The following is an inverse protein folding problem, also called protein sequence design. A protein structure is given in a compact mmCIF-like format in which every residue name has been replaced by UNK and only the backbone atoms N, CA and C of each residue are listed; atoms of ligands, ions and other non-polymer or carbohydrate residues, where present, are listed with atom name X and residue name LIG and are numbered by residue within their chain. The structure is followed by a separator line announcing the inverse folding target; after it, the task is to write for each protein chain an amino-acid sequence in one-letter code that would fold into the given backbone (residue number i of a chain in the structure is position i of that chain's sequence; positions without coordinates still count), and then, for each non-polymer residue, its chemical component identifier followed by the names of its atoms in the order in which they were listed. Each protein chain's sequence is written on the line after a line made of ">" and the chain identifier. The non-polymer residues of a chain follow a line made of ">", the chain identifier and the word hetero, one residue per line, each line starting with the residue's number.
data_IF_460183246985
#
_entry.id   IF_460183246985
#
_cell.length_a   1.000
_cell.length_b   1.000
_cell.length_c   1.000
_cell.angle_alpha   90.00
_cell.angle_beta   90.00
_cell.angle_gamma   90.00
#
_symmetry.space_group_name_H-M   'P 1'
#
loop_
_entity.id
_entity.type
_entity.pdbx_description
1 polymer ?
#
# COMPACT_ATOMS: atom_id res chain seq x y z
N UNK A 1 -41.20 80.03 -6.93
CA UNK A 1 -41.70 78.79 -5.61
C UNK A 1 -40.84 77.38 -6.16
N UNK A 2 -39.72 77.35 -5.77
CA UNK A 2 -38.97 75.36 -5.66
C UNK A 2 -39.47 74.69 -4.99
N UNK A 3 -39.44 73.45 -5.94
CA UNK A 3 -39.54 72.06 -5.00
C UNK A 3 -38.35 71.36 -5.59
N UNK A 4 -37.89 71.09 -4.52
CA UNK A 4 -36.71 70.57 -4.48
C UNK A 4 -36.91 68.61 -4.72
N UNK A 5 -36.58 68.32 -5.75
CA UNK A 5 -36.32 66.62 -5.73
C UNK A 5 -35.43 65.84 -5.05
N UNK A 6 -35.19 65.44 -4.26
CA UNK A 6 -34.19 64.71 -4.11
C UNK A 6 -34.02 63.30 -4.23
N UNK A 7 -33.62 62.91 -5.34
CA UNK A 7 -33.57 61.27 -5.72
C UNK A 7 -33.02 60.72 -4.76
N UNK A 8 -33.34 59.63 -3.72
CA UNK A 8 -32.83 58.47 -3.48
C UNK A 8 -32.52 57.61 -4.22
N UNK A 9 -30.94 57.55 -4.54
CA UNK A 9 -30.58 56.23 -5.14
C UNK A 9 -30.25 54.88 -4.10
N UNK A 10 -31.18 54.24 -3.60
CA UNK A 10 -31.18 53.04 -3.06
C UNK A 10 -30.10 52.07 -4.01
N UNK A 11 -28.68 52.08 -4.08
CA UNK A 11 -28.01 51.00 -4.27
C UNK A 11 -28.27 49.67 -3.41
N UNK A 12 -28.81 48.66 -3.98
CA UNK A 12 -28.96 47.31 -2.97
C UNK A 12 -27.92 46.68 -3.77
N UNK A 13 -26.73 46.54 -3.07
CA UNK A 13 -25.53 45.50 -2.28
C UNK A 13 -26.42 44.49 -2.79
N UNK A 14 -26.43 43.70 -3.73
CA UNK A 14 -26.79 42.01 -3.63
C UNK A 14 -25.31 41.14 -3.23
N UNK A 15 -25.10 40.66 -1.91
CA UNK A 15 -24.26 40.03 -1.20
C UNK A 15 -24.67 38.62 -1.85
N UNK A 16 -24.07 38.02 -3.01
CA UNK A 16 -23.76 37.28 -3.61
C UNK A 16 -23.10 36.01 -2.43
N UNK A 17 -23.26 35.58 -1.52
CA UNK A 17 -23.05 34.82 -0.64
C UNK A 17 -22.58 33.71 -1.79
N UNK A 18 -21.25 32.96 -2.01
CA UNK A 18 -20.87 31.89 -2.32
C UNK A 18 -20.96 31.37 -1.30
N UNK A 19 -22.18 30.32 -0.71
CA UNK A 19 -21.88 29.25 0.00
C UNK A 19 -20.75 28.22 -0.72
N UNK A 20 -19.93 28.01 -0.56
CA UNK A 20 -18.59 27.06 -0.61
C UNK A 20 -19.20 25.92 -0.33
N UNK A 21 -20.13 25.33 -0.98
CA UNK A 21 -20.73 23.63 -0.56
C UNK A 21 -19.52 23.14 -0.18
N UNK A 22 -18.81 22.96 0.60
CA UNK A 22 -17.75 21.86 1.31
C UNK A 22 -18.46 20.59 1.02
N UNK A 23 -18.42 19.60 -0.02
CA UNK A 23 -18.92 18.41 -0.11
C UNK A 23 -19.04 17.53 0.79
N UNK A 24 -20.49 17.96 1.43
CA UNK A 24 -20.62 17.35 2.40
C UNK A 24 -20.24 15.20 2.27
N UNK A 25 -19.51 14.71 3.19
CA UNK A 25 -18.93 13.59 2.81
C UNK A 25 -20.10 12.21 3.32
N UNK A 26 -20.99 12.10 2.28
CA UNK A 26 -22.13 11.36 2.88
C UNK A 26 -21.15 10.39 3.03
N UNK A 27 -22.26 9.14 4.03
CA UNK A 27 -22.21 7.78 4.58
C UNK A 27 -21.32 6.62 3.26
N UNK A 28 -22.27 6.86 2.05
CA UNK A 28 -21.67 6.04 1.14
C UNK A 28 -20.37 6.62 0.33
N UNK A 29 -19.90 8.15 -0.07
CA UNK A 29 -18.77 8.48 -0.18
C UNK A 29 -17.47 7.61 0.44
N UNK A 30 -17.33 7.54 2.03
CA UNK A 30 -16.70 7.12 2.95
C UNK A 30 -16.30 5.49 2.86
N UNK A 31 -17.55 5.18 2.52
CA UNK A 31 -17.48 3.37 2.55
C UNK A 31 -17.09 3.23 1.48
N UNK A 32 -17.10 3.94 0.16
CA UNK A 32 -16.19 3.64 -0.96
C UNK A 32 -14.71 4.06 -1.02
N UNK A 33 -14.25 5.23 -0.26
CA UNK A 33 -13.47 5.73 -0.04
C UNK A 33 -12.28 4.57 0.68
N UNK A 34 -13.07 4.02 2.10
CA UNK A 34 -12.73 3.03 2.47
C UNK A 34 -12.23 1.80 1.54
N UNK A 35 -12.75 1.33 1.09
CA UNK A 35 -12.81 0.36 -0.04
C UNK A 35 -11.80 0.64 -1.15
N UNK A 36 -11.76 1.71 -2.00
CA UNK A 36 -10.38 1.85 -2.25
C UNK A 36 -9.57 2.02 -2.22
N UNK A 37 -9.39 2.50 -1.03
CA UNK A 37 -7.92 2.59 0.18
C UNK A 37 -7.40 1.43 0.27
N UNK A 38 -7.87 0.63 0.86
CA UNK A 38 -8.24 -1.15 0.97
C UNK A 38 -7.56 -1.74 -0.02
N UNK A 39 -8.17 -1.70 -1.56
CA UNK A 39 -7.76 -2.11 -2.82
C UNK A 39 -6.08 -2.02 -2.59
N UNK A 40 -5.74 -0.67 -2.65
CA UNK A 40 -4.43 0.15 -3.37
C UNK A 40 -3.77 -0.35 -2.44
N UNK A 41 -3.53 -0.09 -0.54
CA UNK A 41 -2.34 -0.22 0.40
C UNK A 41 -3.05 -1.33 1.46
N UNK A 42 -4.00 -2.14 1.51
CA UNK A 42 -4.01 -2.81 2.02
C UNK A 42 -4.67 -2.46 3.48
N UNK A 43 -4.95 -1.02 3.95
CA UNK A 43 -4.83 -0.57 5.03
C UNK A 43 -6.30 -0.01 5.37
N UNK A 44 -7.17 -0.52 6.46
CA UNK A 44 -8.52 -0.25 7.14
C UNK A 44 -8.26 0.47 8.32
N UNK A 45 -8.44 1.70 7.75
CA UNK A 45 -8.17 3.18 8.71
C UNK A 45 -9.83 2.84 9.54
N UNK A 46 -10.00 2.62 11.36
CA UNK A 46 -10.66 2.24 11.72
C UNK A 46 -11.85 3.22 12.16
N UNK A 47 -11.13 4.15 12.27
CA UNK A 47 -11.71 5.75 13.55
C UNK A 47 -11.11 7.14 12.95
N UNK A 48 -11.99 7.74 12.44
CA UNK A 48 -11.43 8.94 11.95
C UNK A 48 -10.93 8.76 10.88
N UNK A 49 -10.69 10.24 10.12
CA UNK A 49 -10.18 10.81 8.25
C UNK A 49 -8.94 11.20 8.79
N UNK A 50 -8.20 9.87 8.38
CA UNK A 50 -6.62 10.09 8.38
C UNK A 50 -6.43 11.79 6.98
N UNK A 51 -5.94 13.20 7.72
CA UNK A 51 -5.00 13.87 6.35
C UNK A 51 -3.93 13.20 6.19
N UNK A 52 -3.02 12.17 6.79
CA UNK A 52 -1.88 11.72 6.50
C UNK A 52 -1.38 10.66 7.41
N UNK A 53 -0.65 9.64 6.92
CA UNK A 53 0.10 9.07 7.57
C UNK A 53 1.46 8.43 7.35
N UNK A 54 2.07 8.38 7.92
CA UNK A 54 3.72 8.08 7.81
C UNK A 54 3.97 6.94 8.69
N UNK A 55 4.30 6.29 8.06
CA UNK A 55 4.94 5.11 8.61
C UNK A 55 6.53 4.38 8.62
N UNK A 56 7.63 4.61 9.32
CA UNK A 56 8.77 4.02 9.29
C UNK A 56 8.72 2.62 10.15
N UNK A 57 9.45 0.97 9.53
CA UNK A 57 9.83 0.10 9.71
C UNK A 57 11.32 0.19 9.93
N UNK A 58 12.14 -0.47 11.02
CA UNK A 58 13.67 -0.32 11.29
C UNK A 58 14.04 -1.85 11.73
N UNK A 59 15.28 -2.23 11.06
CA UNK A 59 15.54 -3.61 11.74
C UNK A 59 17.21 -3.20 12.49
N UNK A 60 17.22 -3.13 13.45
CA UNK A 60 18.62 -2.55 14.03
C UNK A 60 19.84 -3.35 13.75
N UNK A 61 19.55 -4.70 13.09
CA UNK A 61 20.73 -4.70 12.30
C UNK A 61 20.97 -4.64 10.94
N UNK A 62 20.17 -3.54 10.46
CA UNK A 62 20.14 -3.57 9.15
C UNK A 62 19.52 -3.78 8.17
N UNK A 63 18.65 -5.25 8.13
CA UNK A 63 17.93 -6.20 7.23
C UNK A 63 17.15 -5.04 6.54
N UNK A 64 16.25 -4.49 7.39
CA UNK A 64 15.13 -3.89 6.90
C UNK A 64 14.75 -2.53 7.02
N UNK A 65 14.90 -1.87 6.02
CA UNK A 65 14.32 -0.39 5.79
C UNK A 65 12.71 -0.26 5.37
N UNK A 66 12.10 0.30 5.90
CA UNK A 66 10.64 0.48 5.44
C UNK A 66 10.08 2.11 5.40
N UNK A 67 9.63 2.82 4.31
CA UNK A 67 9.34 4.47 4.64
C UNK A 67 8.35 4.47 3.66
N UNK A 68 6.97 4.65 4.28
CA UNK A 68 5.41 4.93 3.52
C UNK A 68 5.28 6.05 3.99
N UNK A 69 4.67 7.04 2.98
CA UNK A 69 3.93 8.34 3.29
C UNK A 69 2.16 7.79 2.71
N UNK A 70 1.29 8.59 3.17
CA UNK A 70 -0.63 8.61 2.29
C UNK A 70 -0.60 9.63 2.60
N UNK A 71 -1.51 10.36 1.74
CA UNK A 71 -2.17 11.46 1.84
C UNK A 71 -3.78 11.23 1.46
N UNK A 72 -4.57 11.83 2.12
CA UNK A 72 -6.16 11.51 1.79
C UNK A 72 -6.96 12.99 1.86
N UNK A 73 -8.05 13.31 1.06
CA UNK A 73 -9.08 13.86 1.11
C UNK A 73 -9.27 14.52 2.54
N UNK A 74 -10.19 15.26 2.77
CA UNK A 74 -11.79 15.43 3.80
C UNK A 74 -12.55 13.95 4.32
N UNK A 75 -13.10 13.63 2.84
CA UNK A 75 -13.49 12.40 2.49
C UNK A 75 -12.71 10.97 2.37
N UNK A 76 -11.59 11.12 3.11
CA UNK A 76 -10.83 9.80 2.71
C UNK A 76 -10.52 9.13 1.76
N UNK A 77 -10.54 9.71 0.69
CA UNK A 77 -10.13 9.63 -0.52
C UNK A 77 -8.25 9.79 -0.58
N UNK A 78 -7.58 8.35 -0.89
CA UNK A 78 -6.18 8.02 -1.33
C UNK A 78 -6.05 9.15 -2.09
N UNK A 79 -4.98 10.72 -1.91
CA UNK A 79 -4.53 11.28 -2.70
C UNK A 79 -3.44 10.82 -3.82
N UNK A 80 -2.57 10.23 -2.65
CA UNK A 80 -1.35 9.93 -3.01
C UNK A 80 -0.80 9.23 -2.10
N UNK A 81 0.52 8.40 -1.99
CA UNK A 81 1.69 7.76 -1.49
C UNK A 81 3.29 7.64 -1.77
N UNK A 82 4.09 7.28 -1.03
CA UNK A 82 4.80 6.71 -1.33
C UNK A 82 5.43 5.68 -0.35
N UNK A 83 5.86 4.80 -1.03
CA UNK A 83 6.88 3.62 -0.56
C UNK A 83 8.16 3.62 -0.88
N UNK A 84 9.18 3.28 0.52
CA UNK A 84 10.49 2.88 -0.38
C UNK A 84 10.76 1.86 0.74
N UNK A 85 10.99 0.76 0.23
CA UNK A 85 11.61 -0.22 1.20
C UNK A 85 13.24 -0.69 0.96
N UNK A 86 14.15 -0.73 2.00
CA UNK A 86 15.61 -1.55 1.49
C UNK A 86 16.03 -2.85 2.02
N UNK A 87 15.88 -3.90 1.81
CA UNK A 87 16.41 -4.74 2.19
C UNK A 87 17.97 -5.19 1.90
N UNK A 88 18.59 -5.79 3.14
CA UNK A 88 20.01 -6.03 3.23
C UNK A 88 20.45 -7.66 3.53
N UNK A 89 20.92 -8.11 2.93
CA UNK A 89 21.41 -9.58 3.26
C UNK A 89 22.47 -9.60 3.53
N UNK A 90 23.31 -10.27 4.11
CA UNK A 90 25.42 -10.45 4.55
C UNK A 90 25.00 -11.74 4.53
N UNK A 91 25.71 -12.05 3.03
CA UNK A 91 26.50 -13.26 2.81
C UNK A 91 28.02 -13.50 3.74
N UNK A 92 28.67 -14.34 3.35
CA UNK A 92 30.18 -14.69 3.64
C UNK A 92 30.93 -13.37 3.25
N UNK A 93 30.64 -13.40 1.93
CA UNK A 93 31.70 -12.48 0.90
C UNK A 93 31.24 -11.27 0.54
N UNK A 94 29.64 -11.20 0.67
CA UNK A 94 29.03 -10.83 -0.50
C UNK A 94 28.10 -9.80 0.29
N UNK A 95 27.35 -8.55 0.19
CA UNK A 95 26.08 -8.22 0.54
C UNK A 95 25.45 -8.27 -0.22
N UNK A 96 24.05 -8.52 -0.30
CA UNK A 96 23.01 -8.22 -1.63
C UNK A 96 21.46 -6.97 -1.06
N UNK A 97 21.65 -6.08 -1.73
CA UNK A 97 20.97 -4.94 -0.90
C UNK A 97 20.02 -5.09 -2.33
N UNK A 98 18.74 -5.09 -2.11
CA UNK A 98 17.59 -4.82 -2.76
C UNK A 98 16.47 -3.83 -2.02
N UNK A 99 15.81 -2.78 -3.43
CA UNK A 99 15.40 -1.87 -2.91
C UNK A 99 14.33 -1.37 -4.23
N UNK A 100 13.39 -0.69 -3.08
CA UNK A 100 11.96 -0.73 -4.01
C UNK A 100 11.49 0.44 -3.60
N UNK A 101 11.27 1.46 -5.13
CA UNK A 101 10.27 2.95 -4.63
C UNK A 101 8.60 2.71 -5.37
N UNK A 102 7.57 3.06 -4.37
CA UNK A 102 6.59 2.79 -5.48
C UNK A 102 5.70 4.23 -5.15
N UNK A 103 5.41 5.22 -6.12
CA UNK A 103 4.52 6.22 -5.97
C UNK A 103 3.43 6.00 -6.55
N UNK A 104 2.78 6.47 -5.87
CA UNK A 104 0.69 6.73 -5.85
C UNK A 104 0.28 7.49 -6.00
N UNK A 105 -0.48 7.88 -7.41
CA UNK A 105 -1.38 9.16 -7.66
C UNK A 105 -2.70 9.04 -8.17
N UNK A 106 -3.49 9.78 -7.42
CA UNK A 106 -4.78 10.01 -7.58
C UNK A 106 -4.80 10.68 -8.97
N UNK A 107 -5.57 10.38 -9.97
CA UNK A 107 -6.29 11.11 -11.60
C UNK A 107 -7.66 10.71 -11.55
N UNK A 108 -8.04 11.78 -12.30
CA UNK A 108 -8.67 11.37 -12.87
C UNK A 108 -10.17 10.57 -13.24
N UNK A 109 -9.11 9.48 -13.94
CA UNK A 109 -9.73 7.80 -14.10
C UNK A 109 -9.59 6.78 -12.90
N UNK A 110 -8.96 6.81 -12.08
CA UNK A 110 -8.26 6.08 -10.57
C UNK A 110 -7.19 6.81 -10.22
N UNK A 111 -6.62 5.52 -9.84
CA UNK A 111 -5.16 5.68 -9.51
C UNK A 111 -4.23 5.09 -10.17
N UNK A 112 -3.09 5.89 -10.42
CA UNK A 112 -1.75 5.74 -11.20
C UNK A 112 -0.85 5.17 -10.17
N UNK A 113 -0.37 3.75 -10.41
CA UNK A 113 1.20 3.28 -9.46
C UNK A 113 2.24 3.52 -10.52
N UNK A 114 3.45 4.06 -9.88
CA UNK A 114 4.58 3.62 -10.48
C UNK A 114 5.48 3.07 -9.35
N UNK A 115 6.45 1.54 -9.73
CA UNK A 115 7.28 1.08 -9.40
C UNK A 115 8.27 0.92 -9.88
N UNK A 116 9.55 1.19 -9.26
CA UNK A 116 10.80 0.87 -9.27
C UNK A 116 11.69 -0.03 -8.21
N UNK A 117 11.90 -1.25 -8.77
CA UNK A 117 13.02 -2.30 -7.57
C UNK A 117 14.41 -2.61 -8.68
N UNK A 118 15.04 -2.50 -7.63
CA UNK A 118 16.17 -2.99 -8.14
C UNK A 118 17.07 -3.85 -7.57
N UNK A 119 17.93 -5.13 -7.52
CA UNK A 119 18.74 -5.40 -6.91
C UNK A 119 20.29 -5.52 -7.34
N UNK A 120 21.03 -5.79 -6.24
CA UNK A 120 22.27 -5.58 -6.27
C UNK A 120 23.42 -6.43 -5.39
N UNK A 121 24.45 -7.29 -5.93
CA UNK A 121 25.72 -7.69 -4.98
C UNK A 121 26.39 -6.99 -4.98
N UNK A 122 27.14 -6.62 -3.90
CA UNK A 122 28.48 -6.43 -3.70
C UNK A 122 29.09 -7.31 -3.01
N UNK A 123 30.41 -7.09 -3.69
CA UNK A 123 31.83 -8.36 -3.47
C UNK A 123 32.40 -7.45 -1.97
N UNK A 124 32.49 -8.05 -0.46
CA UNK A 124 32.81 -7.08 0.99
C UNK A 124 34.29 -6.81 0.45
N UNK A 125 35.25 -7.36 -0.31
CA UNK A 125 36.75 -7.33 -0.44
C UNK A 125 36.81 -6.18 -1.76
N UNK A 126 36.11 -6.50 -2.80
CA UNK A 126 37.13 -5.54 -4.19
C UNK A 126 35.77 -4.49 -3.74
N UNK A 127 34.64 -4.22 -3.08
CA UNK A 127 33.94 -3.54 -3.51
C UNK A 127 33.14 -3.22 -4.30
N UNK A 128 33.36 -3.63 -5.57
CA UNK A 128 32.64 -4.32 -6.49
C UNK A 128 30.95 -4.35 -6.35
N UNK A 129 30.56 -3.92 -7.40
CA UNK A 129 29.06 -3.87 -7.19
C UNK A 129 28.37 -4.67 -8.87
N UNK A 130 27.51 -5.69 -8.47
CA UNK A 130 26.91 -6.39 -9.75
C UNK A 130 25.42 -6.55 -9.66
N UNK A 131 24.81 -5.47 -10.74
CA UNK A 131 23.12 -6.30 -10.93
C UNK A 131 22.47 -7.45 -10.61
N UNK A 132 21.65 -7.64 -9.57
CA UNK A 132 21.08 -8.53 -9.94
C UNK A 132 19.85 -9.08 -10.81
N UNK A 133 18.81 -7.73 -10.35
CA UNK A 133 17.68 -7.30 -11.04
C UNK A 133 17.19 -6.30 -11.79
N UNK A 134 16.58 -5.45 -12.70
CA UNK A 134 16.10 -3.74 -12.49
C UNK A 134 14.68 -4.31 -12.81
N UNK A 135 13.47 -3.80 -12.41
CA UNK A 135 12.57 -3.70 -12.54
C UNK A 135 11.72 -2.57 -12.93
N UNK A 136 10.85 -2.28 -13.43
CA UNK A 136 10.01 -0.89 -13.71
C UNK A 136 8.25 -1.29 -13.86
N UNK A 137 7.77 -0.91 -13.14
CA UNK A 137 5.88 -0.89 -13.42
C UNK A 137 5.32 0.59 -13.74
N UNK A 138 4.32 0.23 -14.05
CA UNK A 138 3.58 1.06 -14.74
C UNK A 138 2.31 0.26 -14.32
N UNK A 139 1.23 1.09 -13.73
CA UNK A 139 -0.18 0.65 -13.87
C UNK A 139 -1.20 1.62 -13.39
N UNK A 140 -2.68 1.05 -13.79
CA UNK A 140 -3.83 2.04 -13.25
C UNK A 140 -5.07 1.14 -12.62
N UNK A 141 -5.17 1.65 -11.52
CA UNK A 141 -6.61 0.90 -11.56
C UNK A 141 -8.01 2.05 -11.50
N UNK A 142 -8.46 1.10 -12.18
CA UNK A 142 -9.92 1.78 -12.78
C UNK A 142 -11.12 1.12 -11.91
N UNK A 143 -11.74 2.33 -12.11
CA UNK A 143 -13.00 2.74 -11.32
C UNK A 143 -14.04 2.00 -12.44
N UNK A 144 -15.26 1.82 -11.41
CA UNK A 144 -16.96 1.17 -12.59
C UNK A 144 -17.81 2.28 -12.08
N UNK A 145 -18.70 2.62 -12.90
CA UNK A 145 -19.56 3.61 -13.16
C UNK A 145 -19.70 4.09 -11.55
N UNK A 146 -19.92 3.38 -10.21
CA UNK A 146 -20.26 3.49 -9.08
C UNK A 146 -18.77 4.18 -8.39
N UNK A 147 -17.85 4.70 -9.00
CA UNK A 147 -16.26 4.94 -8.40
C UNK A 147 -15.63 3.90 -7.50
N UNK A 148 -15.92 2.46 -7.75
CA UNK A 148 -14.74 1.44 -7.04
C UNK A 148 -14.56 0.84 -7.52
N UNK A 149 -13.26 0.49 -7.30
CA UNK A 149 -11.93 -0.11 -8.08
C UNK A 149 -12.45 -1.59 -8.67
N UNK A 150 -12.41 -1.69 -9.59
CA UNK A 150 -13.10 -2.86 -10.31
C UNK A 150 -12.25 -3.90 -10.86
N UNK A 151 -10.77 -3.48 -11.67
CA UNK A 151 -10.14 -3.34 -12.40
C UNK A 151 -8.37 -2.54 -12.10
N UNK A 152 -7.58 -3.62 -12.34
CA UNK A 152 -5.82 -2.86 -12.44
C UNK A 152 -5.18 -3.23 -13.83
N UNK A 153 -4.75 -2.52 -14.34
CA UNK A 153 -3.72 -3.06 -15.36
C UNK A 153 -2.39 -2.06 -15.30
N UNK A 154 -1.43 -3.13 -15.29
CA UNK A 154 0.33 -2.82 -15.15
C UNK A 154 1.08 -3.51 -16.30
N UNK A 155 2.04 -2.26 -16.93
CA UNK A 155 2.97 -3.43 -17.83
C UNK A 155 4.06 -3.09 -16.97
N UNK A 156 5.09 -4.04 -16.85
CA UNK A 156 6.01 -4.07 -16.44
C UNK A 156 7.71 -4.38 -17.07
N UNK A 157 8.57 -3.76 -16.74
CA UNK A 157 9.77 -4.21 -17.78
C UNK A 157 11.02 -4.73 -16.85
N UNK A 158 11.31 -6.05 -16.74
CA UNK A 158 12.14 -6.42 -16.39
C UNK A 158 13.63 -6.29 -17.47
N UNK A 159 14.55 -5.49 -17.05
CA UNK A 159 15.66 -4.67 -17.32
C UNK A 159 16.91 -6.03 -17.62
N UNK A 160 17.37 -6.22 -18.87
CA UNK A 160 18.73 -7.24 -18.95
C UNK A 160 19.72 -6.85 -17.97
N UNK A 161 20.31 -7.39 -17.04
CA UNK A 161 21.51 -7.48 -16.57
C UNK A 161 22.77 -8.30 -16.95
N UNK A 162 22.75 -8.94 -18.04
CA UNK A 162 23.83 -9.30 -19.07
C UNK A 162 23.90 -8.38 -20.68
N UNK A 163 24.73 -8.36 -21.40
CA UNK A 163 24.99 -7.44 -22.22
C UNK A 163 23.92 -8.29 -23.66
N UNK A 164 24.06 -9.87 -23.61
CA UNK A 164 23.32 -10.35 -24.48
C UNK A 164 21.64 -11.13 -24.34
N UNK A 165 21.67 -10.88 -23.23
CA UNK A 165 20.12 -10.79 -22.60
C UNK A 165 19.37 -9.52 -23.32
N UNK A 166 18.14 -9.58 -22.98
CA UNK A 166 17.20 -9.12 -23.58
C UNK A 166 16.13 -8.37 -22.35
N UNK A 167 15.30 -6.96 -22.69
CA UNK A 167 14.73 -6.57 -21.37
C UNK A 167 13.35 -7.63 -21.92
N UNK A 168 12.71 -7.97 -20.96
CA UNK A 168 10.91 -8.78 -20.66
C UNK A 168 10.19 -7.56 -20.12
N UNK A 169 9.52 -7.65 -21.16
CA UNK A 169 8.13 -6.72 -21.13
C UNK A 169 6.82 -7.98 -20.55
N UNK A 170 5.74 -7.25 -19.77
CA UNK A 170 5.31 -8.22 -19.56
C UNK A 170 3.63 -7.48 -19.33
N UNK A 171 2.49 -7.66 -19.26
CA UNK A 171 1.31 -7.14 -19.09
C UNK A 171 0.61 -8.07 -18.02
N UNK A 172 -0.24 -7.38 -16.92
CA UNK A 172 -0.77 -7.73 -16.41
C UNK A 172 -2.36 -7.23 -15.97
N UNK A 173 -3.25 -7.90 -15.87
CA UNK A 173 -4.59 -7.63 -15.03
C UNK A 173 -5.13 -8.37 -13.80
N UNK A 174 -5.89 -6.97 -12.60
CA UNK A 174 -6.32 -7.47 -11.83
C UNK A 174 -7.55 -7.20 -12.04
N UNK A 175 -8.48 -8.17 -11.92
CA UNK A 175 -9.94 -8.47 -11.38
C UNK A 175 -10.55 -8.61 -10.29
N UNK A 176 -11.02 -7.09 -9.22
CA UNK A 176 -11.97 -7.09 -8.38
C UNK A 176 -13.31 -7.76 -8.31
N UNK A 177 -13.50 -8.75 -7.35
CA UNK A 177 -14.64 -9.18 -6.71
C UNK A 177 -15.25 -9.07 -5.80
N UNK A 178 -16.70 -9.22 -5.40
CA UNK A 178 -17.61 -8.72 -3.96
C UNK A 178 -18.32 -9.20 -3.76
N UNK A 179 -18.52 -9.31 -2.23
CA UNK A 179 -19.36 -10.64 -1.84
C UNK A 179 -20.70 -9.36 -1.84
N UNK A 180 -21.65 -10.31 -1.49
CA UNK A 180 -23.26 -10.26 -0.97
C UNK A 180 -22.90 -8.56 -0.14
N UNK A 181 -21.85 -8.40 1.03
CA UNK A 181 -21.94 -7.57 2.16
C UNK A 181 -21.07 -6.22 1.47
N UNK A 182 -20.54 -5.96 0.07
CA UNK A 182 -19.53 -5.19 -0.53
C UNK A 182 -18.50 -5.44 -0.36
N UNK A 183 -17.57 -6.15 0.55
CA UNK A 183 -16.67 -6.50 0.94
C UNK A 183 -15.82 -6.83 -0.17
N UNK A 184 -14.77 -7.10 -0.52
CA UNK A 184 -13.41 -7.81 -1.31
C UNK A 184 -13.59 -8.86 -0.73
N UNK A 185 -13.94 -9.67 -1.86
CA UNK A 185 -14.08 -11.37 -1.79
C UNK A 185 -12.93 -11.79 -2.64
N UNK A 186 -12.43 -11.59 -3.84
CA UNK A 186 -10.96 -11.83 -4.65
C UNK A 186 -10.53 -10.83 -5.00
N UNK A 187 -9.25 -10.84 -5.32
CA UNK A 187 -8.60 -10.04 -6.60
C UNK A 187 -7.96 -11.38 -7.75
N UNK A 188 -8.32 -11.49 -9.24
CA UNK A 188 -7.98 -12.48 -10.00
C UNK A 188 -7.00 -11.54 -10.81
N UNK A 189 -5.41 -11.97 -10.58
CA UNK A 189 -4.69 -11.72 -11.82
C UNK A 189 -4.34 -12.48 -12.58
N UNK A 190 -4.38 -11.74 -13.59
CA UNK A 190 -3.95 -12.49 -15.29
C UNK A 190 -2.82 -11.58 -15.85
N UNK A 191 -1.77 -12.76 -16.50
CA UNK A 191 -0.92 -11.91 -16.83
C UNK A 191 0.12 -12.62 -18.09
N UNK A 192 0.68 -11.96 -18.54
CA UNK A 192 2.00 -12.77 -19.95
C UNK A 192 2.67 -13.48 -19.53
N UNK A 193 3.07 -13.79 -18.11
CA UNK A 193 3.63 -14.53 -17.45
C UNK A 193 3.35 -15.52 -16.17
N UNK A 194 3.50 -16.66 -16.41
CA UNK A 194 2.94 -17.84 -15.14
C UNK A 194 2.76 -17.75 -13.96
N UNK A 195 3.67 -17.08 -13.73
CA UNK A 195 4.08 -16.31 -12.11
C UNK A 195 2.52 -15.12 -11.72
N UNK A 196 1.99 -14.71 -13.03
CA UNK A 196 1.38 -13.67 -12.57
C UNK A 196 -0.17 -14.21 -12.72
N UNK A 197 -0.30 -15.60 -13.12
CA UNK A 197 -1.51 -16.21 -12.97
C UNK A 197 -1.89 -16.68 -11.59
N UNK A 198 -2.62 -15.43 -10.60
CA UNK A 198 -3.20 -16.08 -9.86
C UNK A 198 -4.16 -15.47 -8.69
N UNK A 199 -4.83 -16.25 -7.90
CA UNK A 199 -6.02 -15.34 -7.06
C UNK A 199 -6.21 -15.04 -5.60
N UNK A 200 -6.07 -13.91 -5.28
CA UNK A 200 -6.07 -13.95 -3.68
C UNK A 200 -7.44 -14.02 -3.23
N UNK A 201 -7.73 -14.55 -2.42
CA UNK A 201 -9.07 -14.64 -1.59
C UNK A 201 -8.72 -13.93 -0.40
N UNK A 202 -9.95 -13.20 0.47
CA UNK A 202 -10.35 -12.28 1.27
C UNK A 202 -11.21 -13.01 2.51
N UNK A 203 -10.89 -13.00 3.37
CA UNK A 203 -11.80 -13.64 4.51
C UNK A 203 -12.11 -12.97 5.78
N UNK A 204 -13.37 -13.05 6.56
CA UNK A 204 -13.92 -12.04 7.17
C UNK A 204 -14.46 -12.26 8.22
N UNK A 205 -14.19 -12.35 9.67
CA UNK A 205 -15.61 -12.83 10.86
C UNK A 205 -16.66 -11.70 10.48
N UNK A 206 -17.37 -12.51 11.43
CA UNK A 206 -18.69 -11.94 11.59
C UNK A 206 -18.98 -10.48 12.11
N UNK A 207 -18.07 -9.84 12.28
CA UNK A 207 -17.82 -8.66 12.45
C UNK A 207 -17.64 -7.96 11.37
N UNK A 208 -17.27 -8.34 9.91
CA UNK A 208 -16.76 -7.90 8.63
C UNK A 208 -15.34 -7.34 8.63
N UNK A 209 -14.25 -7.53 9.64
CA UNK A 209 -13.31 -7.52 9.88
C UNK A 209 -12.41 -8.95 9.00
N UNK A 210 -11.33 -8.35 7.98
CA UNK A 210 -10.22 -8.70 7.71
C UNK A 210 -9.50 -9.57 8.45
N UNK A 211 -9.70 -11.00 8.43
CA UNK A 211 -8.82 -11.99 9.13
C UNK A 211 -7.83 -12.85 8.60
N UNK A 212 -8.06 -12.96 7.09
CA UNK A 212 -7.19 -14.02 6.07
C UNK A 212 -7.21 -13.05 4.88
N UNK A 213 -5.84 -13.30 4.03
CA UNK A 213 -5.77 -13.05 2.43
C UNK A 213 -5.05 -14.33 2.10
N UNK A 214 -5.22 -14.74 1.54
CA UNK A 214 -4.14 -15.97 0.64
C UNK A 214 -4.42 -16.04 -0.68
N UNK A 215 -3.00 -16.56 -1.21
CA UNK A 215 -3.12 -16.34 -2.50
C UNK A 215 -1.85 -17.84 -2.62
N UNK A 216 -2.32 -18.74 -3.79
CA UNK A 216 -0.81 -19.86 -3.83
C UNK A 216 0.66 -19.59 -3.10
N UNK A 217 1.30 -18.72 -3.10
CA UNK A 217 2.50 -17.95 -2.61
C UNK A 217 2.32 -17.13 -1.31
N UNK A 218 1.04 -16.51 -1.09
CA UNK A 218 1.72 -15.64 0.41
C UNK A 218 0.05 -16.11 1.41
N UNK A 219 0.29 -15.96 2.70
CA UNK A 219 -0.48 -15.94 3.49
C UNK A 219 -0.46 -15.18 4.34
N UNK A 220 -1.75 -14.19 4.65
CA UNK A 220 -1.51 -13.18 5.58
C UNK A 220 -3.13 -13.82 6.35
N UNK A 221 -2.65 -13.19 8.19
CA UNK A 221 -3.44 -13.53 9.04
C UNK A 221 -3.60 -12.58 10.14
N UNK A 222 -4.41 -12.02 10.56
CA UNK A 222 -5.02 -10.98 11.11
C UNK A 222 -5.62 -11.39 12.69
N UNK A 223 -4.98 -10.76 13.66
CA UNK A 223 -5.38 -11.00 14.48
C UNK A 223 -6.02 -9.95 15.25
N UNK A 224 -7.12 -9.74 16.26
CA UNK A 224 -7.48 -8.40 16.95
C UNK A 224 -7.68 -8.87 18.37
N UNK A 225 -7.21 -7.46 19.51
CA UNK A 225 -7.68 -7.60 20.67
C UNK A 225 -9.41 -7.35 20.95
N UNK A 226 -9.45 -7.80 22.13
CA UNK A 226 -11.07 -7.15 22.99
C UNK A 226 -11.72 -6.06 22.33
N UNK A 227 -11.06 -5.22 21.95
CA UNK A 227 -11.61 -3.76 21.69
C UNK A 227 -11.86 -3.66 19.78
N UNK A 228 -11.12 -4.89 19.46
CA UNK A 228 -11.43 -5.15 18.22
C UNK A 228 -10.57 -4.56 17.57
N UNK A 229 -9.11 -3.77 17.93
CA UNK A 229 -8.00 -3.17 17.42
C UNK A 229 -6.74 -4.39 16.95
N UNK A 230 -6.57 -4.15 15.77
CA UNK A 230 -5.57 -5.28 15.03
C UNK A 230 -4.33 -5.10 16.15
N UNK A 231 -4.25 -6.21 16.46
CA UNK A 231 -3.44 -6.87 17.57
C UNK A 231 -1.87 -7.51 16.75
N UNK A 232 -1.97 -8.56 15.83
CA UNK A 232 -1.13 -9.20 15.04
C UNK A 232 -1.53 -9.39 13.85
N UNK A 233 -0.27 -9.33 12.78
CA UNK A 233 -0.20 -9.72 11.69
C UNK A 233 0.43 -10.92 11.15
N UNK A 234 0.14 -11.73 10.81
CA UNK A 234 1.22 -12.85 10.48
C UNK A 234 1.14 -12.92 9.30
N UNK A 235 2.79 -13.06 8.29
CA UNK A 235 2.61 -12.90 6.96
C UNK A 235 3.83 -14.00 6.68
N UNK A 236 2.95 -14.88 5.27
CA UNK A 236 4.46 -16.14 4.95
C UNK A 236 4.18 -16.41 4.04
N UNK A 237 5.56 -15.84 3.18
CA UNK A 237 5.32 -15.88 1.58
C UNK A 237 6.21 -16.94 1.62
N UNK A 238 6.24 -17.98 0.12
CA UNK A 238 6.68 -18.44 -0.10
C UNK A 238 7.20 -18.69 -1.38
N UNK A 239 8.17 -17.69 -1.90
CA UNK A 239 8.45 -18.05 -3.35
C UNK A 239 9.85 -18.96 -3.51
N UNK A 240 11.73 -18.32 -3.69
CA UNK A 240 12.55 -18.99 -3.75
C UNK A 240 13.09 -19.08 -2.45
N UNK A 241 12.60 -18.56 -1.64
CA UNK A 241 12.83 -18.52 0.33
C UNK A 241 11.32 -18.71 0.88
N UNK A 242 11.56 -19.37 2.20
CA UNK A 242 10.05 -18.88 2.88
C UNK A 242 10.53 -17.56 3.73
N UNK A 243 9.83 -16.57 3.28
CA UNK A 243 10.03 -15.71 4.80
C UNK A 243 8.33 -15.39 5.27
N UNK A 244 8.74 -15.73 6.84
CA UNK A 244 7.96 -15.26 7.82
C UNK A 244 7.80 -13.98 8.50
N UNK A 245 6.68 -13.32 8.49
CA UNK A 245 6.86 -12.03 9.77
C UNK A 245 5.45 -12.64 10.55
N UNK A 246 5.84 -11.41 11.82
CA UNK A 246 4.99 -11.69 12.93
C UNK A 246 4.71 -10.39 13.30
N UNK A 247 3.94 -9.02 12.82
CA UNK A 247 4.34 -8.29 13.55
C UNK A 247 3.00 -8.18 14.85
N UNK A 248 3.31 -7.64 16.05
CA UNK A 248 2.52 -7.22 17.24
C UNK A 248 2.41 -5.89 17.23
N UNK A 249 1.64 -5.62 17.39
CA UNK A 249 0.97 -3.97 18.06
C UNK A 249 1.13 -3.77 18.94
N UNK A 250 2.19 -2.83 20.19
CA UNK A 250 2.48 -2.93 21.14
C UNK A 250 1.57 -1.34 21.59
N UNK A 251 1.57 -0.29 20.94
CA UNK A 251 0.63 0.93 21.24
C UNK A 251 -0.17 1.48 19.61
N UNK A 252 -1.36 1.96 20.93
CA UNK A 252 -2.43 2.68 19.35
C UNK A 252 -2.55 3.71 19.92
N UNK A 253 -3.01 4.40 19.08
CA UNK A 253 -3.51 5.88 19.05
C UNK A 253 -5.03 6.22 19.57
N UNK A 254 -5.56 7.35 19.82
CA UNK A 254 -6.92 7.36 20.25
C UNK A 254 -7.76 7.01 19.42
N UNK A 255 -7.70 6.68 17.97
CA UNK A 255 -8.24 6.07 17.03
C UNK A 255 -8.72 4.85 16.75
N UNK A 256 -7.31 4.09 17.79
CA UNK A 256 -7.17 2.54 17.80
C UNK A 256 -6.88 2.07 16.63
N UNK A 257 -5.96 2.80 16.21
CA UNK A 257 -4.73 3.02 15.15
C UNK A 257 -3.36 2.34 15.39
N UNK A 258 -2.62 1.13 15.05
CA UNK A 258 -1.01 1.11 15.73
C UNK A 258 -0.32 1.75 15.51
N UNK A 259 0.61 2.32 16.55
CA UNK A 259 1.04 3.53 16.35
C UNK A 259 2.78 3.08 16.10
N UNK A 260 2.78 1.97 17.32
CA UNK A 260 4.24 1.26 17.18
C UNK A 260 3.92 -0.47 17.39
N UNK A 261 4.77 -1.13 16.79
CA UNK A 261 4.75 -2.89 16.83
C UNK A 261 5.90 -3.09 16.15
N UNK A 262 6.42 -4.34 17.34
CA UNK A 262 7.24 -5.31 17.14
C UNK A 262 7.33 -6.14 15.93
N UNK A 263 8.10 -6.52 14.88
CA UNK A 263 8.15 -7.30 14.15
C UNK A 263 9.49 -8.45 14.18
N UNK A 264 8.86 -9.44 14.10
CA UNK A 264 9.27 -11.22 14.12
C UNK A 264 9.45 -11.30 12.57
N UNK A 265 10.91 -11.50 11.86
CA UNK A 265 11.18 -12.03 10.79
C UNK A 265 12.05 -13.04 10.91
N UNK A 266 11.28 -14.00 10.61
CA UNK A 266 12.33 -15.41 9.79
C UNK A 266 12.08 -15.64 7.89
N UNK A 267 13.56 -16.09 8.10
CA UNK A 267 13.74 -16.26 6.31
C UNK A 267 14.36 -17.63 6.41
N UNK A 268 13.78 -18.38 5.32
CA UNK A 268 14.71 -20.28 5.73
C UNK A 268 14.80 -20.02 3.66
N UNK A 269 16.04 -19.05 3.41
CA UNK A 269 16.79 -19.59 2.35
C UNK A 269 16.67 -21.00 2.24
N UNK A 270 17.42 -21.38 0.78
CA UNK A 270 17.86 -22.88 0.19
C UNK A 270 18.88 -22.31 -0.66
N UNK A 271 20.08 -22.42 -0.23
CA UNK A 271 21.28 -23.07 -0.42
C UNK A 271 21.57 -23.81 -2.03
N UNK A 272 22.23 -24.03 -2.83
CA UNK A 272 22.92 -24.58 -3.68
C UNK A 272 22.91 -26.09 -4.22
N UNK A 273 23.03 -26.06 -2.48
CA UNK A 273 22.91 -28.05 -2.36
C UNK A 273 21.33 -28.32 -2.14
N UNK A 274 20.66 -27.44 -1.52
CA UNK A 274 19.27 -27.93 -1.58
C UNK A 274 18.88 -27.68 -0.09
N UNK A 275 20.21 -27.57 0.82
CA UNK A 275 20.20 -27.24 2.03
C UNK A 275 19.67 -25.85 2.26
N UNK A 276 18.35 -26.14 3.71
CA UNK A 276 18.14 -24.95 4.31
C UNK A 276 18.73 -24.31 5.24
N UNK A 277 18.78 -23.34 5.62
CA UNK A 277 19.19 -22.86 7.03
C UNK A 277 18.45 -21.67 7.24
N UNK A 278 18.16 -21.12 8.45
CA UNK A 278 17.24 -20.37 9.08
C UNK A 278 17.96 -18.41 9.80
N UNK A 279 17.67 -17.43 9.16
CA UNK A 279 17.82 -16.07 9.54
C UNK A 279 16.91 -15.49 10.20
N UNK A 280 16.92 -15.22 11.48
CA UNK A 280 16.33 -14.35 11.95
C UNK A 280 16.78 -12.85 12.58
N UNK A 281 15.65 -11.92 12.15
CA UNK A 281 15.81 -10.20 11.95
C UNK A 281 14.57 -10.26 13.41
N UNK A 282 14.94 -8.65 13.63
CA UNK A 282 13.65 -8.08 14.32
C UNK A 282 13.48 -6.67 13.83
N UNK A 283 12.39 -6.07 13.53
CA UNK A 283 12.12 -4.77 13.25
C UNK A 283 11.18 -4.18 13.97
N UNK A 284 10.90 -2.94 14.29
CA UNK A 284 10.37 -2.20 14.81
C UNK A 284 9.90 -0.92 13.68
N UNK A 285 8.12 -1.09 14.26
CA UNK A 285 7.42 0.09 13.20
C UNK A 285 6.80 1.03 14.10
N UNK A 286 7.07 1.98 13.35
CA UNK A 286 6.32 3.55 14.62
C UNK A 286 5.79 3.95 13.40
N UNK A 287 4.32 4.42 13.30
CA UNK A 287 2.86 5.12 12.70
C UNK A 287 2.57 6.33 13.43
N UNK A 288 2.61 7.43 12.12
CA UNK A 288 2.32 8.90 12.90
C UNK A 288 1.01 9.07 11.41
N UNK A 289 -0.04 9.45 12.44
CA UNK A 289 -1.25 9.61 11.64
C UNK A 289 -1.73 11.13 12.32
N UNK A 290 -1.60 11.95 10.97
CA UNK A 290 -2.84 13.51 11.33
C UNK A 290 -4.08 13.29 10.55
N UNK A 291 -4.87 14.00 11.57
CA UNK A 291 -6.51 13.50 10.65
C UNK A 291 -7.30 14.86 10.90
N UNK A 292 -7.86 15.18 9.95
CA UNK A 292 -9.22 16.19 9.72
C UNK A 292 -9.78 16.85 11.15
N UNK A 293 -9.48 18.03 11.16
CA UNK A 293 -10.41 18.65 12.16
C UNK A 293 -11.55 18.93 11.92
#
# INVERSE_FOLDING_TARGET
>A
MSLNNKNLFITLLSLCTFQTYAAQCTAEILAKNKLNNFIIVSQQTKNGIPKSVSITTDSPDGYLHTSVQSNFSQCGELIGGRMEEVKTSLGQETVFTATSEIQLNKTEFGWRIQLNSNGVIADKNSQKTTPVYRQTLEGIYQLNDKGIISRAVSHSVIAATKADDKDKTAVSTVDYAFNSSGLLASAARKGSMAIDNNTVVYSYDANHRLIKTQSPSTIEEYGYDNEGRELTLSKTQTYFTIEKKLATCEQWNSHGECIRANIDITITPTDRTGKQYVEKHNAVMTAKYEYWN
#
